data_IF_847859771893
#
_entry.id   IF_847859771893
#
_cell.length_a   1.000
_cell.length_b   1.000
_cell.length_c   1.000
_cell.angle_alpha   90.00
_cell.angle_beta   90.00
_cell.angle_gamma   90.00
#
_symmetry.space_group_name_H-M   'P 1'
#
loop_
_entity.id
_entity.type
_entity.pdbx_description
1 polymer ?
#
# COMPACT_ATOMS: atom_id res chain seq x y z
N UNK A 1 4.79 -38.28 6.45
CA UNK A 1 5.77 -37.63 7.58
C UNK A 1 6.79 -36.67 6.81
N UNK A 2 7.10 -37.33 5.57
CA UNK A 2 8.28 -36.65 5.20
C UNK A 2 8.08 -34.85 4.75
N UNK A 3 6.92 -34.52 4.53
CA UNK A 3 6.88 -33.13 4.54
C UNK A 3 7.12 -31.98 5.87
N UNK A 4 6.74 -33.02 6.80
CA UNK A 4 6.74 -31.84 8.22
C UNK A 4 8.61 -31.61 8.20
N UNK A 5 9.38 -32.80 8.01
CA UNK A 5 10.62 -32.25 8.40
C UNK A 5 11.70 -31.24 7.83
N UNK A 6 11.18 -31.12 6.61
CA UNK A 6 11.46 -30.19 5.97
C UNK A 6 11.08 -28.49 6.13
N UNK A 7 9.78 -28.77 6.13
CA UNK A 7 9.37 -27.02 6.91
C UNK A 7 10.23 -27.08 8.23
N UNK A 8 9.98 -27.64 9.06
CA UNK A 8 10.97 -27.83 10.29
C UNK A 8 12.05 -27.34 10.32
N UNK A 9 13.13 -27.86 9.25
CA UNK A 9 14.11 -27.60 8.92
C UNK A 9 14.85 -26.08 8.49
N UNK A 10 13.57 -25.86 7.03
CA UNK A 10 14.08 -24.51 6.53
C UNK A 10 13.54 -23.04 7.96
N UNK A 11 12.57 -23.77 8.71
CA UNK A 11 12.57 -22.38 9.73
C UNK A 11 13.44 -22.16 10.53
N UNK A 12 13.93 -23.52 10.74
CA UNK A 12 15.00 -23.83 11.70
C UNK A 12 16.71 -22.65 10.97
N UNK A 13 16.79 -23.16 9.78
CA UNK A 13 17.93 -22.87 9.14
C UNK A 13 17.45 -20.79 8.19
N UNK A 14 16.34 -20.47 8.26
CA UNK A 14 15.77 -19.57 8.00
C UNK A 14 14.71 -18.77 9.11
N UNK A 15 14.76 -18.76 10.08
CA UNK A 15 14.11 -17.87 11.49
C UNK A 15 13.80 -16.67 10.89
N UNK A 16 11.74 -16.30 11.18
CA UNK A 16 11.52 -14.91 10.85
C UNK A 16 11.79 -14.50 12.26
N UNK A 17 12.87 -12.99 11.68
CA UNK A 17 12.56 -11.88 13.52
C UNK A 17 11.90 -10.80 12.45
N UNK A 18 11.39 -10.38 14.07
CA UNK A 18 10.35 -9.20 13.66
C UNK A 18 11.35 -8.12 13.34
N UNK A 19 11.14 -6.91 12.43
CA UNK A 19 12.23 -5.97 11.86
C UNK A 19 12.39 -4.96 13.03
N UNK A 20 11.91 -4.75 14.10
CA UNK A 20 11.54 -3.93 14.96
C UNK A 20 12.50 -4.38 15.82
N UNK A 21 12.25 -5.05 16.52
CA UNK A 21 12.97 -5.67 17.81
C UNK A 21 13.88 -7.15 18.01
N UNK A 22 14.46 -7.22 16.73
CA UNK A 22 14.94 -8.90 16.54
C UNK A 22 14.37 -9.80 17.20
N UNK A 23 13.83 -10.02 17.95
CA UNK A 23 13.38 -11.39 18.64
C UNK A 23 12.83 -11.93 17.52
N UNK A 24 12.59 -13.55 17.73
CA UNK A 24 12.34 -14.34 17.34
C UNK A 24 10.73 -14.84 17.34
N UNK A 25 9.90 -14.05 16.66
CA UNK A 25 8.49 -14.23 16.66
C UNK A 25 7.62 -15.01 15.54
N UNK A 26 8.01 -15.67 14.94
CA UNK A 26 7.66 -16.16 13.44
C UNK A 26 6.77 -15.11 12.53
N UNK A 27 6.93 -13.81 12.60
CA UNK A 27 6.76 -12.63 11.70
C UNK A 27 7.76 -11.99 11.63
N UNK A 28 7.66 -10.77 10.80
CA UNK A 28 8.88 -9.76 10.45
C UNK A 28 8.30 -8.69 11.37
N UNK A 29 6.99 -8.54 11.70
CA UNK A 29 6.40 -7.43 12.84
C UNK A 29 5.36 -8.20 13.88
N UNK A 30 6.10 -8.32 15.30
CA UNK A 30 5.38 -8.74 15.99
C UNK A 30 4.69 -7.67 17.15
N UNK A 31 3.72 -7.85 17.50
CA UNK A 31 2.45 -7.02 18.05
C UNK A 31 3.15 -5.72 18.82
N UNK A 32 3.90 -6.16 19.30
CA UNK A 32 4.06 -4.87 20.56
C UNK A 32 5.41 -3.79 19.67
N UNK A 33 5.75 -4.51 18.16
CA UNK A 33 6.38 -3.12 17.21
C UNK A 33 5.55 -2.80 16.23
N UNK A 34 4.48 -3.35 16.10
CA UNK A 34 3.19 -3.14 15.30
C UNK A 34 2.64 -1.51 16.01
N UNK A 35 2.32 -2.00 17.38
CA UNK A 35 1.87 -0.93 17.86
C UNK A 35 2.45 0.49 18.07
N UNK A 36 3.95 0.46 18.14
CA UNK A 36 5.01 1.29 17.95
C UNK A 36 5.34 2.05 16.51
N UNK A 37 4.15 1.86 15.61
CA UNK A 37 4.23 2.44 14.80
C UNK A 37 3.73 3.88 14.64
N UNK A 38 3.60 4.77 14.30
CA UNK A 38 3.52 6.19 14.52
C UNK A 38 1.78 6.50 12.88
N UNK A 39 0.84 6.73 13.28
CA UNK A 39 0.10 7.13 12.08
C UNK A 39 -0.02 8.65 12.44
N UNK A 40 -0.05 9.18 10.76
CA UNK A 40 0.08 10.64 10.99
C UNK A 40 -1.41 10.94 10.63
N UNK A 41 -1.86 10.28 9.43
CA UNK A 41 -3.20 10.29 9.11
C UNK A 41 -3.37 11.79 8.12
N UNK A 42 -2.80 12.39 7.74
CA UNK A 42 -2.36 13.55 7.19
C UNK A 42 -3.74 13.62 5.94
N UNK A 43 -4.05 14.46 6.04
CA UNK A 43 -5.41 14.83 4.55
C UNK A 43 -4.33 16.36 4.20
N UNK A 44 -4.22 16.49 2.55
CA UNK A 44 -4.11 17.11 1.90
C UNK A 44 -4.82 17.55 1.09
N UNK A 45 -5.45 18.55 0.91
CA UNK A 45 -6.37 18.72 -0.35
C UNK A 45 -5.64 18.91 -1.50
N UNK A 46 -5.79 18.01 -2.83
CA UNK A 46 -5.14 18.38 -4.24
C UNK A 46 -6.18 19.66 -4.66
N UNK A 47 -4.95 20.55 -5.66
CA UNK A 47 -5.27 21.51 -6.52
C UNK A 47 -5.52 20.78 -7.64
N UNK A 48 -5.60 19.43 -7.65
CA UNK A 48 -5.33 18.71 -9.24
C UNK A 48 -7.23 18.62 -9.52
N UNK A 49 -7.31 18.79 -10.73
CA UNK A 49 -8.31 18.39 -11.38
C UNK A 49 -8.80 16.87 -11.30
N UNK A 50 -9.84 16.45 -10.49
CA UNK A 50 -10.47 15.01 -10.06
C UNK A 50 -10.14 14.55 -8.86
N UNK A 51 -8.66 15.20 -8.32
CA UNK A 51 -8.00 14.70 -7.22
C UNK A 51 -8.71 15.41 -6.05
N UNK A 52 -9.93 14.66 -5.10
CA UNK A 52 -10.15 15.54 -4.00
C UNK A 52 -9.37 15.64 -2.90
N UNK A 53 -8.78 14.87 -2.38
CA UNK A 53 -8.02 14.33 -1.29
C UNK A 53 -6.91 13.45 -1.59
N UNK A 54 -5.60 14.05 -0.75
CA UNK A 54 -4.74 12.72 -0.50
C UNK A 54 -4.19 12.53 1.24
N UNK A 55 -4.29 11.35 1.20
CA UNK A 55 -4.33 10.71 2.43
C UNK A 55 -2.42 9.83 2.70
N UNK A 56 -2.23 10.68 3.66
CA UNK A 56 -0.73 10.17 4.42
C UNK A 56 -1.42 9.18 5.33
N UNK A 57 -0.41 7.73 5.38
CA UNK A 57 -1.24 7.10 6.31
C UNK A 57 0.08 7.44 7.88
N UNK A 58 0.87 6.70 7.71
CA UNK A 58 2.03 7.34 8.16
C UNK A 58 3.23 7.85 7.79
N UNK A 59 4.34 8.40 9.09
CA UNK A 59 5.93 9.43 8.70
C UNK A 59 6.54 8.28 8.32
N UNK A 60 7.14 9.20 7.49
CA UNK A 60 8.73 8.69 6.80
C UNK A 60 9.75 8.46 7.94
N UNK A 61 9.81 9.42 8.93
CA UNK A 61 10.45 8.97 9.99
C UNK A 61 10.31 8.07 10.74
N UNK A 62 9.53 6.96 10.77
CA UNK A 62 9.34 6.05 11.17
C UNK A 62 10.31 4.69 11.14
N UNK A 63 11.05 4.21 11.58
CA UNK A 63 12.63 3.56 11.89
C UNK A 63 11.85 2.37 11.35
N UNK A 64 10.22 1.93 11.92
CA UNK A 64 9.98 0.13 12.03
C UNK A 64 9.44 0.65 10.71
N UNK A 65 8.58 1.06 10.40
CA UNK A 65 8.08 1.27 9.08
C UNK A 65 8.86 1.01 7.64
N UNK A 66 9.97 2.40 7.70
CA UNK A 66 10.78 2.10 6.80
C UNK A 66 11.81 0.67 6.69
N UNK A 67 11.94 -0.06 7.52
CA UNK A 67 12.49 -1.23 7.65
C UNK A 67 11.56 -2.69 6.95
N UNK A 68 9.94 -2.18 7.04
CA UNK A 68 9.21 -2.84 6.93
C UNK A 68 8.99 -2.91 5.35
N UNK A 69 8.62 -1.61 4.81
CA UNK A 69 8.92 -0.97 3.74
C UNK A 69 10.10 -1.35 2.55
N UNK A 70 11.32 -1.09 3.38
CA UNK A 70 12.64 -1.66 2.52
C UNK A 70 12.58 -2.81 2.24
N UNK A 71 11.87 -4.17 3.27
CA UNK A 71 11.72 -5.58 3.33
C UNK A 71 11.46 -5.97 2.38
N UNK A 72 10.21 -5.30 2.01
CA UNK A 72 9.09 -5.09 1.02
C UNK A 72 9.34 -5.17 -0.23
N UNK A 73 9.38 -3.78 -0.55
CA UNK A 73 9.83 -2.95 -1.74
C UNK A 73 11.17 -3.38 -2.29
N UNK A 74 12.03 -3.73 -1.34
CA UNK A 74 13.78 -3.90 -2.46
C UNK A 74 14.11 -5.59 -1.94
N UNK A 75 13.80 -5.91 -0.79
CA UNK A 75 14.41 -7.00 -0.83
C UNK A 75 13.09 -8.30 -0.99
N UNK A 76 11.95 -7.49 -1.59
CA UNK A 76 11.11 -8.51 -2.46
C UNK A 76 10.53 -10.11 -1.54
N UNK A 77 10.51 -9.03 -0.24
CA UNK A 77 9.71 -10.11 0.90
C UNK A 77 8.29 -10.17 1.12
N UNK A 78 7.40 -10.77 0.24
CA UNK A 78 6.65 -10.81 -0.47
C UNK A 78 5.10 -10.70 0.92
N UNK A 79 5.63 -11.21 2.36
CA UNK A 79 4.63 -12.15 3.15
C UNK A 79 4.52 -10.46 4.14
N UNK A 80 5.52 -9.64 3.76
CA UNK A 80 5.18 -8.52 4.84
C UNK A 80 4.01 -7.23 3.88
N UNK A 81 3.28 -7.69 2.58
CA UNK A 81 2.51 -7.15 2.34
C UNK A 81 0.88 -7.24 3.08
N UNK A 82 1.07 -8.22 3.92
CA UNK A 82 -0.04 -8.92 4.46
C UNK A 82 -0.05 -7.75 5.74
N UNK A 83 1.11 -7.32 6.61
CA UNK A 83 1.12 -6.52 7.78
C UNK A 83 1.15 -5.01 7.22
N UNK A 84 1.30 -4.85 6.01
CA UNK A 84 1.54 -3.40 5.67
C UNK A 84 -0.14 -3.55 5.28
N UNK A 85 -0.70 -4.26 4.65
CA UNK A 85 -2.45 -3.77 4.32
C UNK A 85 -3.12 -4.29 6.02
N UNK A 86 -2.35 -4.58 6.81
CA UNK A 86 -3.07 -4.46 8.26
C UNK A 86 -3.06 -2.84 8.86
N UNK A 87 -1.76 -1.96 8.62
CA UNK A 87 -1.56 -0.49 8.77
C UNK A 87 -2.68 -0.13 7.98
N UNK A 88 -2.75 -0.58 6.82
CA UNK A 88 -3.88 0.23 6.23
C UNK A 88 -5.38 -0.10 6.56
N UNK A 89 -5.36 -1.43 6.87
CA UNK A 89 -7.01 -1.57 7.57
C UNK A 89 -6.90 -0.82 8.71
N UNK A 90 -6.14 -0.79 9.74
CA UNK A 90 -6.01 -0.19 11.18
C UNK A 90 -6.96 1.36 10.58
N UNK A 91 -6.06 2.15 9.80
CA UNK A 91 -6.18 3.40 8.95
C UNK A 91 -7.53 3.46 9.05
N UNK A 92 -7.91 2.45 8.10
CA UNK A 92 -9.30 2.65 7.42
C UNK A 92 -10.46 2.88 8.46
N UNK A 93 -10.15 1.77 9.09
CA UNK A 93 -11.62 1.45 10.38
C UNK A 93 -11.86 2.94 11.27
N UNK A 94 -10.60 4.00 10.95
CA UNK A 94 -10.86 5.19 11.76
C UNK A 94 -11.73 6.00 10.76
N UNK A 95 -12.30 6.01 9.27
CA UNK A 95 -12.60 6.54 8.28
C UNK A 95 -13.98 6.13 8.20
N UNK A 96 -15.16 6.73 7.79
CA UNK A 96 -16.51 6.48 7.29
C UNK A 96 -16.45 6.69 5.66
N UNK A 97 -15.91 5.60 5.40
CA UNK A 97 -15.64 4.89 4.14
C UNK A 97 -16.42 3.86 3.89
N UNK A 98 -17.79 4.10 5.09
CA UNK A 98 -18.53 2.86 4.61
C UNK A 98 -19.61 2.21 3.61
N UNK A 99 -19.15 2.70 2.45
CA UNK A 99 -20.11 2.61 1.39
C UNK A 99 -19.46 1.61 0.57
N UNK A 100 -18.44 0.54 0.50
CA UNK A 100 -17.88 0.29 -0.56
C UNK A 100 -18.70 0.09 -2.06
N UNK A 101 -19.94 0.62 -2.27
CA UNK A 101 -20.53 -0.03 -3.53
C UNK A 101 -20.13 1.14 -4.36
N UNK A 102 -19.88 2.59 -3.65
CA UNK A 102 -19.44 3.89 -4.20
C UNK A 102 -18.45 4.06 -4.60
N UNK A 103 -17.16 3.19 -3.94
CA UNK A 103 -15.61 3.62 -4.34
C UNK A 103 -14.92 1.83 -4.70
N UNK A 104 -14.09 2.17 -5.95
CA UNK A 104 -13.74 1.50 -6.52
C UNK A 104 -11.80 1.37 -6.25
N UNK A 105 -11.12 0.51 -5.74
CA UNK A 105 -9.65 0.59 -5.20
C UNK A 105 -9.28 0.28 -6.77
N UNK A 106 -7.81 0.99 -6.90
CA UNK A 106 -6.87 0.94 -7.77
C UNK A 106 -5.56 1.11 -7.00
N UNK A 107 -4.38 -0.36 -7.45
CA UNK A 107 -3.42 -0.40 -7.08
C UNK A 107 -2.26 0.85 -8.43
N UNK A 108 -1.74 1.87 -7.69
CA UNK A 108 -1.32 2.84 -8.85
C UNK A 108 0.12 1.64 -9.55
N UNK A 109 0.53 1.92 -10.99
CA UNK A 109 1.22 0.68 -11.89
C UNK A 109 2.54 1.12 -11.35
N UNK A 110 3.16 -0.50 -10.82
CA UNK A 110 4.71 0.09 -10.99
C UNK A 110 5.69 -0.59 -12.45
N UNK A 111 6.85 0.07 -12.56
CA UNK A 111 7.86 -0.22 -13.34
C UNK A 111 7.96 -1.93 -13.69
N UNK A 112 7.81 -2.88 -15.18
CA UNK A 112 7.89 -3.72 -15.02
C UNK A 112 8.86 -4.49 -14.50
N UNK A 113 10.52 -3.71 -14.01
CA UNK A 113 11.66 -3.95 -13.94
C UNK A 113 11.72 -3.97 -12.37
N UNK A 114 10.55 -2.94 -11.83
CA UNK A 114 10.76 -3.20 -10.03
C UNK A 114 9.93 -4.47 -9.98
N UNK A 115 8.61 -4.67 -11.10
CA UNK A 115 8.16 -6.00 -10.71
C UNK A 115 9.00 -7.24 -10.98
N UNK A 116 9.36 -7.17 -11.64
CA UNK A 116 10.42 -8.70 -12.22
C UNK A 116 11.35 -8.58 -11.08
N UNK A 117 12.28 -7.78 -10.39
CA UNK A 117 13.29 -7.70 -9.96
C UNK A 117 12.53 -8.48 -8.62
N UNK A 118 11.26 -8.13 -7.96
CA UNK A 118 10.76 -8.64 -6.75
C UNK A 118 9.60 -10.06 -7.15
N UNK A 119 9.67 -10.36 -8.03
CA UNK A 119 8.52 -11.23 -8.56
C UNK A 119 6.72 -11.14 -8.58
N UNK A 120 6.85 -9.97 -7.68
CA UNK A 120 5.21 -9.42 -7.88
C UNK A 120 5.31 -7.58 -7.68
N UNK A 121 3.81 -7.29 -7.91
CA UNK A 121 3.80 -5.64 -7.99
C UNK A 121 2.95 -5.39 -6.44
N UNK A 122 3.84 -4.91 -5.71
CA UNK A 122 3.68 -4.54 -4.30
C UNK A 122 2.47 -3.71 -4.35
N UNK A 123 2.12 -3.01 -4.74
CA UNK A 123 0.56 -2.11 -4.85
C UNK A 123 -0.42 -3.24 -4.66
N UNK A 124 0.06 -3.62 -5.99
CA UNK A 124 -1.52 -4.44 -6.56
C UNK A 124 -1.39 -5.67 -5.30
N UNK A 125 -0.82 -6.17 -4.73
CA UNK A 125 -0.91 -6.96 -3.62
C UNK A 125 -1.82 -6.48 -2.06
N UNK A 126 -1.30 -5.27 -1.21
CA UNK A 126 -1.76 -4.80 -0.81
C UNK A 126 -3.33 -3.98 -1.00
N UNK A 127 -3.39 -4.17 -2.27
CA UNK A 127 -5.19 -3.51 -2.55
C UNK A 127 -5.51 -4.78 -2.41
N UNK A 128 -5.28 -5.73 -3.07
CA UNK A 128 -6.17 -6.97 -3.27
C UNK A 128 -6.36 -7.45 -2.04
N UNK A 129 -5.32 -7.02 -0.74
CA UNK A 129 -5.78 -7.82 0.60
C UNK A 129 -6.92 -6.66 0.90
N UNK A 130 -6.89 -5.24 1.27
CA UNK A 130 -7.82 -4.23 1.69
C UNK A 130 -8.87 -4.68 0.71
N UNK A 131 -9.20 -4.69 -0.69
CA UNK A 131 -10.03 -5.02 -1.27
C UNK A 131 -11.27 -6.71 -0.50
N UNK A 132 -10.19 -7.35 -0.42
CA UNK A 132 -10.61 -8.52 -0.68
C UNK A 132 -11.16 -8.65 1.36
N UNK A 133 -10.44 -7.42 2.02
CA UNK A 133 -10.96 -7.66 3.81
C UNK A 133 -12.11 -7.01 3.34
N UNK A 134 -12.17 -5.40 2.72
CA UNK A 134 -13.43 -4.71 2.92
C UNK A 134 -14.61 -4.61 1.73
N UNK A 135 -14.25 -5.97 0.77
CA UNK A 135 -15.10 -6.34 0.22
C UNK A 135 -15.24 -5.13 -1.15
N UNK A 136 -14.42 -4.48 -1.21
CA UNK A 136 -14.40 -3.59 -2.09
C UNK A 136 -14.15 -4.05 -3.75
N UNK A 137 -14.71 -3.38 -5.04
CA UNK A 137 -14.21 -3.62 -6.25
C UNK A 137 -12.79 -3.20 -6.42
N UNK A 138 -12.45 -3.86 -7.44
CA UNK A 138 -11.18 -4.29 -7.74
C UNK A 138 -11.15 -3.49 -9.26
N UNK A 139 -10.25 -2.05 -9.28
CA UNK A 139 -10.39 -2.04 -10.70
C UNK A 139 -9.35 -2.70 -11.33
N UNK A 140 -9.47 -3.39 -12.60
CA UNK A 140 -8.14 -3.94 -13.39
C UNK A 140 -8.23 -2.95 -14.39
N UNK A 141 -6.62 -2.88 -14.42
CA UNK A 141 -5.99 -1.59 -15.75
C UNK A 141 -6.77 -1.81 -17.28
N UNK A 142 -7.41 -2.83 -17.23
CA UNK A 142 -7.84 -3.54 -18.42
C UNK A 142 -9.47 -3.32 -18.62
N UNK A 143 -10.27 -2.64 -17.40
CA UNK A 143 -11.86 -2.37 -17.42
C UNK A 143 -12.30 -1.08 -18.57
N UNK A 144 -13.22 -2.53 -19.57
CA UNK A 144 -13.21 -1.13 -20.14
C UNK A 144 -14.09 -0.44 -19.85
N UNK A 145 -14.55 0.74 -20.35
CA UNK A 145 -15.74 2.21 -19.95
C UNK A 145 -16.76 1.99 -19.42
N UNK A 146 -17.44 1.14 -19.49
CA UNK A 146 -18.54 1.11 -19.19
C UNK A 146 -18.95 1.23 -17.88
N UNK A 147 -19.70 3.07 -17.55
CA UNK A 147 -20.38 3.39 -16.76
C UNK A 147 -20.05 4.06 -15.11
N UNK A 148 -18.85 3.98 -14.91
CA UNK A 148 -18.32 4.23 -13.84
C UNK A 148 -18.39 5.63 -13.38
N UNK A 149 -19.87 5.73 -12.84
CA UNK A 149 -20.23 6.52 -11.63
C UNK A 149 -19.56 6.86 -10.36
N UNK A 150 -18.51 5.84 -10.46
CA UNK A 150 -18.22 5.58 -8.70
C UNK A 150 -16.86 6.43 -8.42
N UNK A 151 -16.83 6.78 -7.33
CA UNK A 151 -15.32 7.13 -6.60
C UNK A 151 -14.18 6.18 -6.83
N UNK A 152 -12.92 7.04 -7.16
CA UNK A 152 -11.92 6.02 -6.94
C UNK A 152 -11.05 6.25 -5.68
N UNK A 153 -10.20 4.92 -5.12
CA UNK A 153 -9.06 5.36 -4.69
C UNK A 153 -8.06 4.25 -5.02
N UNK A 154 -6.86 5.49 -5.17
CA UNK A 154 -5.73 5.21 -5.78
C UNK A 154 -4.67 4.93 -4.73
N UNK A 155 -4.33 3.61 -4.52
CA UNK A 155 -3.40 3.13 -3.59
C UNK A 155 -1.94 3.40 -4.25
N UNK A 156 -0.97 3.85 -3.61
CA UNK A 156 0.30 3.76 -3.43
C UNK A 156 1.44 3.56 -2.54
N UNK A 157 2.08 2.68 -1.77
CA UNK A 157 2.89 3.03 -0.83
C UNK A 157 3.87 4.14 -0.67
N UNK A 158 4.27 4.58 -2.07
CA UNK A 158 4.82 5.85 -2.47
C UNK A 158 4.26 7.02 -2.77
N UNK A 159 4.61 8.26 -2.31
CA UNK A 159 3.79 9.55 -3.12
C UNK A 159 4.44 9.06 -4.38
N UNK A 160 3.74 9.76 -5.12
CA UNK A 160 3.94 9.66 -7.13
C UNK A 160 3.87 10.65 -7.57
N UNK A 161 4.89 11.67 -8.31
CA UNK A 161 5.22 12.59 -9.20
C UNK A 161 4.14 13.24 -9.85
N UNK A 162 3.86 14.13 -9.75
CA UNK A 162 2.27 14.75 -10.11
C UNK A 162 2.15 14.14 -12.02
N UNK A 163 3.06 14.76 -12.63
CA UNK A 163 3.32 13.91 -13.76
C UNK A 163 2.91 12.91 -14.30
N UNK A 164 3.31 11.77 -13.45
CA UNK A 164 3.74 10.37 -13.40
C UNK A 164 2.04 9.59 -13.50
N UNK A 165 1.45 10.78 -11.95
CA UNK A 165 -0.14 10.47 -11.70
C UNK A 165 -1.25 10.38 -12.62
N UNK A 166 -1.18 12.11 -13.28
CA UNK A 166 -1.82 12.59 -14.17
C UNK A 166 -1.96 11.91 -15.09
N UNK A 167 -0.61 11.41 -16.05
CA UNK A 167 -0.85 10.28 -16.55
C UNK A 167 -1.31 8.72 -16.70
N UNK A 168 -1.67 8.27 -15.68
CA UNK A 168 -2.07 6.98 -15.30
C UNK A 168 -3.85 7.34 -15.01
N UNK A 169 -4.28 8.68 -14.36
CA UNK A 169 -5.34 8.72 -13.69
C UNK A 169 -6.06 9.16 -15.58
N UNK A 170 -5.42 9.99 -16.34
CA UNK A 170 -6.19 10.24 -18.14
C UNK A 170 -6.71 9.00 -18.89
N UNK A 171 -5.65 7.75 -18.30
CA UNK A 171 -5.96 5.76 -18.68
C UNK A 171 -7.47 5.68 -17.98
N UNK A 172 -8.06 6.21 -16.33
CA UNK A 172 -8.86 5.15 -16.44
C UNK A 172 -10.21 6.08 -16.84
N UNK A 173 -11.44 5.11 -16.57
CA UNK A 173 -12.51 5.22 -17.35
C UNK A 173 -13.55 6.53 -16.20
N UNK A 174 -14.29 7.30 -16.85
CA UNK A 174 -14.67 8.63 -16.03
C UNK A 174 -15.46 8.60 -14.61
N UNK A 175 -14.01 8.80 -13.83
CA UNK A 175 -14.14 8.66 -12.27
C UNK A 175 -14.71 9.89 -12.01
N UNK A 176 -15.80 10.33 -11.04
CA UNK A 176 -16.10 11.22 -10.44
C UNK A 176 -15.47 12.25 -9.23
N UNK A 177 -14.64 11.13 -8.74
CA UNK A 177 -13.71 11.67 -7.68
C UNK A 177 -12.75 10.84 -7.86
N UNK A 178 -11.36 11.26 -7.10
CA UNK A 178 -10.20 10.36 -7.03
C UNK A 178 -9.48 10.76 -5.69
N UNK A 179 -9.46 9.86 -5.08
CA UNK A 179 -8.59 9.75 -3.50
C UNK A 179 -7.63 8.99 -3.75
N UNK A 180 -6.40 10.11 -3.51
CA UNK A 180 -5.38 9.64 -3.61
C UNK A 180 -4.56 8.90 -1.76
N UNK A 181 -4.39 7.74 -1.55
CA UNK A 181 -3.90 6.86 -0.71
C UNK A 181 -2.50 6.51 -0.78
N UNK A 182 -1.50 7.22 0.62
CA UNK A 182 -0.44 6.59 0.38
C UNK A 182 0.47 6.44 1.60
N UNK A 183 0.84 5.20 1.74
CA UNK A 183 1.12 4.67 3.30
C UNK A 183 2.34 5.60 3.66
N UNK A 184 3.64 5.99 3.25
CA UNK A 184 4.57 7.42 3.28
C UNK A 184 4.58 7.92 2.13
N UNK A 185 5.07 9.55 2.91
CA UNK A 185 5.71 10.43 2.00
C UNK A 185 6.96 9.49 1.57
N UNK A 186 7.22 10.33 0.37
CA UNK A 186 8.71 10.06 0.11
C UNK A 186 9.27 11.96 0.78
N UNK A 187 10.83 11.33 1.50
CA UNK A 187 10.87 12.44 2.19
C UNK A 187 12.37 13.14 1.05
N UNK A 188 10.94 14.21 0.03
CA UNK A 188 11.41 15.12 -0.55
C UNK A 188 12.10 15.91 0.05
N UNK A 189 13.69 15.92 0.62
CA UNK A 189 14.22 17.70 0.47
C UNK A 189 13.92 17.81 -0.62
N UNK A 190 12.82 19.24 -0.57
CA UNK A 190 12.91 20.40 -1.37
C UNK A 190 11.33 19.58 -2.40
N UNK A 191 10.38 20.82 -2.34
CA UNK A 191 9.45 21.09 -3.37
C UNK A 191 8.55 19.97 -3.53
N UNK A 192 7.97 20.36 -2.09
CA UNK A 192 6.10 19.28 -2.07
C UNK A 192 5.27 20.08 -3.49
N UNK A 193 5.66 20.91 -4.45
CA UNK A 193 4.99 21.77 -5.68
C UNK A 193 5.25 20.02 -6.82
N UNK A 194 6.16 20.08 -6.69
CA UNK A 194 6.39 18.55 -7.65
C UNK A 194 5.91 17.31 -7.41
N UNK A 195 5.63 17.20 -5.92
CA UNK A 195 4.79 15.52 -5.66
C UNK A 195 3.60 15.88 -4.64
N UNK A 196 2.68 14.99 -5.02
CA UNK A 196 0.94 15.07 -4.51
C UNK A 196 1.74 14.16 -2.94
#
# INVERSE_FOLDING_TARGET
>A
MKILRKKFLLDFCFPKFCLGCYKNCNSYLCFSCFKKITYTGQIINSPLLYVKESIIIADSSDSILNKLIRAYYFQGIKEISIILAELFRVFWQGRNFSEPKHYQLFAFPESRENIYRRGYSANQEIVRLIATHFNYPLLNAEAKEEGLKTSLIVFSIFQIPKKKLMKELLKLPGHKEVYLVFLVAREASQNFTNYL
#
